data_IF_324310128025
#
_entry.id   IF_324310128025
#
_cell.length_a   1.000
_cell.length_b   1.000
_cell.length_c   1.000
_cell.angle_alpha   90.00
_cell.angle_beta   90.00
_cell.angle_gamma   90.00
#
_symmetry.space_group_name_H-M   'P 1'
#
loop_
_entity.id
_entity.type
_entity.pdbx_description
1 polymer ?
#
# COMPACT_ATOMS: atom_id res chain seq x y z
N UNK A 1 32.60 -45.64 9.07
CA UNK A 1 32.51 -45.55 8.09
C UNK A 1 30.79 -45.93 7.53
N UNK A 2 30.20 -44.71 8.06
CA UNK A 2 28.77 -44.67 7.07
C UNK A 2 27.61 -45.29 8.37
N UNK A 3 27.00 -45.15 9.35
CA UNK A 3 25.44 -45.62 9.67
C UNK A 3 24.33 -44.83 8.27
N UNK A 4 23.47 -45.62 7.97
CA UNK A 4 22.64 -45.23 7.29
C UNK A 4 21.13 -45.61 8.04
N UNK A 5 20.07 -45.01 8.43
CA UNK A 5 18.98 -44.83 8.68
C UNK A 5 17.84 -44.06 7.95
N UNK A 6 16.68 -44.83 6.99
CA UNK A 6 15.77 -44.14 6.41
C UNK A 6 14.83 -43.78 7.28
N UNK A 7 14.50 -42.43 7.63
CA UNK A 7 13.66 -41.76 7.60
C UNK A 7 12.38 -41.28 6.72
N UNK A 8 10.95 -42.38 6.62
CA UNK A 8 10.00 -41.79 5.71
C UNK A 8 8.86 -41.89 6.75
N UNK A 9 8.75 -40.28 7.16
CA UNK A 9 6.77 -40.50 8.06
C UNK A 9 6.75 -38.82 8.68
N UNK A 10 6.03 -38.71 7.38
CA UNK A 10 4.88 -37.59 8.27
C UNK A 10 5.31 -36.05 8.67
N UNK A 11 4.52 -34.86 8.21
CA UNK A 11 4.61 -33.76 8.54
C UNK A 11 3.18 -33.53 9.37
N UNK A 12 3.89 -33.23 10.41
CA UNK A 12 2.94 -33.08 11.57
C UNK A 12 2.75 -31.42 11.63
N UNK A 13 1.06 -31.50 11.49
CA UNK A 13 0.41 -30.33 11.29
C UNK A 13 0.46 -29.40 12.52
N UNK A 14 0.57 -27.51 12.05
CA UNK A 14 0.47 -27.17 12.92
C UNK A 14 -0.63 -26.19 12.63
N UNK A 15 -1.71 -26.92 12.86
CA UNK A 15 -3.02 -26.00 13.79
C UNK A 15 -2.76 -25.35 14.93
N UNK A 16 -3.31 -24.23 15.06
CA UNK A 16 -2.63 -23.63 16.54
C UNK A 16 -4.17 -22.62 16.68
N UNK A 17 -5.23 -23.34 16.71
CA UNK A 17 -6.60 -23.47 17.59
C UNK A 17 -5.72 -23.66 19.12
N UNK A 18 -5.42 -22.23 19.64
CA UNK A 18 -5.52 -22.06 21.04
C UNK A 18 -6.34 -21.16 21.53
N UNK A 19 -7.19 -21.31 22.40
CA UNK A 19 -7.91 -20.13 23.40
C UNK A 19 -6.71 -19.74 24.31
N UNK A 20 -6.04 -18.76 23.72
CA UNK A 20 -5.21 -17.70 24.95
C UNK A 20 -5.90 -16.25 24.72
N UNK A 21 -6.74 -15.62 25.12
CA UNK A 21 -7.38 -14.20 25.77
C UNK A 21 -6.57 -13.61 25.37
N UNK A 22 -5.87 -13.36 24.66
CA UNK A 22 -4.46 -11.98 24.55
C UNK A 22 -4.04 -11.67 22.84
N UNK A 23 -4.35 -12.82 22.00
CA UNK A 23 -3.98 -12.37 20.70
C UNK A 23 -4.29 -11.76 19.48
N UNK A 24 -5.61 -11.22 19.69
CA UNK A 24 -6.89 -10.55 18.84
C UNK A 24 -6.52 -9.47 19.14
N UNK A 25 -5.51 -8.80 19.45
CA UNK A 25 -5.30 -7.16 19.29
C UNK A 25 -4.22 -7.05 18.05
N UNK A 26 -3.17 -7.54 18.16
CA UNK A 26 -2.16 -7.94 17.16
C UNK A 26 -2.56 -7.77 15.74
N UNK A 27 -3.35 -8.72 15.73
CA UNK A 27 -3.64 -9.52 14.23
C UNK A 27 -4.34 -8.22 13.63
N UNK A 28 -5.46 -7.88 14.44
CA UNK A 28 -6.44 -6.37 14.14
C UNK A 28 -5.81 -5.48 13.49
N UNK A 29 -3.99 -5.20 14.60
CA UNK A 29 -3.47 -3.79 14.38
C UNK A 29 -2.77 -4.11 13.00
N UNK A 30 -2.25 -5.00 12.70
CA UNK A 30 -1.30 -5.39 11.10
C UNK A 30 -2.33 -5.28 10.54
N UNK A 31 -3.84 -5.68 10.58
CA UNK A 31 -4.61 -5.66 9.49
C UNK A 31 -5.52 -4.49 9.39
N UNK A 32 -5.29 -3.57 10.21
CA UNK A 32 -6.07 -2.00 9.75
C UNK A 32 -4.62 -1.09 9.26
N UNK A 33 -3.07 -1.37 9.92
CA UNK A 33 -1.90 -0.93 9.16
C UNK A 33 -1.76 -1.46 7.67
N UNK A 34 -2.34 -2.82 6.97
CA UNK A 34 -2.43 -2.60 5.84
C UNK A 34 -3.51 -2.07 5.31
N UNK A 35 -4.50 -2.43 5.72
CA UNK A 35 -5.85 -1.65 5.18
C UNK A 35 -5.55 0.05 5.15
N UNK A 36 -5.02 0.45 5.60
CA UNK A 36 -4.48 2.18 5.30
C UNK A 36 -3.37 2.18 4.33
N UNK A 37 -1.98 1.40 4.63
CA UNK A 37 -1.43 1.14 3.28
C UNK A 37 -2.11 0.82 1.89
N UNK A 38 -2.99 0.26 2.03
CA UNK A 38 -3.98 0.09 0.64
C UNK A 38 -4.66 1.00 0.37
N UNK A 39 -5.66 2.13 1.09
CA UNK A 39 -6.12 3.49 0.87
C UNK A 39 -5.19 4.00 0.31
N UNK A 40 -4.14 4.40 1.16
CA UNK A 40 -3.03 5.23 1.25
C UNK A 40 -2.34 5.30 -0.66
N UNK A 41 -2.17 4.01 -0.73
CA UNK A 41 -1.95 3.31 -2.62
C UNK A 41 -2.77 3.86 -3.21
N UNK A 42 -4.09 3.83 -3.47
CA UNK A 42 -5.29 4.19 -4.12
C UNK A 42 -5.51 5.58 -4.20
N UNK A 43 -5.42 6.41 -3.32
CA UNK A 43 -5.25 7.68 -3.53
C UNK A 43 -4.13 7.97 -4.09
N UNK A 44 -3.17 7.64 -4.27
CA UNK A 44 -1.61 8.20 -4.92
C UNK A 44 -2.06 7.46 -6.48
N UNK A 45 -3.12 6.43 -6.48
CA UNK A 45 -3.14 6.02 -8.04
C UNK A 45 -3.95 7.40 -8.34
N UNK A 46 -5.33 7.52 -7.86
CA UNK A 46 -5.99 9.22 -8.56
C UNK A 46 -5.08 10.11 -8.89
N UNK A 47 -4.22 10.07 -7.89
CA UNK A 47 -3.36 11.47 -8.16
C UNK A 47 -2.22 10.97 -9.57
N UNK A 48 -1.97 10.30 -10.18
CA UNK A 48 -1.58 9.80 -11.40
C UNK A 48 -2.34 9.97 -12.49
N UNK A 49 -3.83 9.62 -12.07
CA UNK A 49 -5.13 9.72 -13.33
C UNK A 49 -5.05 10.98 -13.35
N UNK A 50 -5.21 11.59 -12.18
CA UNK A 50 -5.18 13.37 -12.41
C UNK A 50 -4.62 13.87 -13.80
N UNK A 51 -3.21 13.35 -13.16
CA UNK A 51 -2.01 14.29 -14.00
C UNK A 51 -1.83 13.70 -15.00
N UNK A 52 -2.24 12.54 -15.22
CA UNK A 52 -2.02 11.78 -16.75
C UNK A 52 -3.17 12.31 -17.87
N UNK A 53 -4.59 12.98 -17.02
CA UNK A 53 -5.43 13.47 -17.59
C UNK A 53 -5.26 14.86 -17.77
N UNK A 54 -4.72 15.38 -16.92
CA UNK A 54 -4.23 16.92 -17.21
C UNK A 54 -2.94 16.86 -18.34
N UNK A 55 -2.18 16.13 -18.47
CA UNK A 55 -0.94 16.20 -19.38
C UNK A 55 -0.71 14.97 -19.62
N UNK A 56 -1.65 15.10 -21.15
CA UNK A 56 -1.06 13.36 -21.91
C UNK A 56 0.05 13.10 -22.30
N UNK A 57 0.64 13.95 -22.83
CA UNK A 57 2.29 14.38 -22.92
C UNK A 57 3.43 13.32 -21.90
N UNK A 58 2.80 13.81 -20.65
CA UNK A 58 3.62 12.50 -19.84
C UNK A 58 2.76 11.14 -19.83
N UNK A 59 1.84 10.88 -20.38
CA UNK A 59 0.99 9.76 -20.28
C UNK A 59 2.17 8.71 -20.35
N UNK A 60 3.28 8.75 -21.05
CA UNK A 60 3.95 7.80 -21.29
C UNK A 60 5.17 7.45 -20.29
N UNK A 61 5.93 8.47 -19.60
CA UNK A 61 6.54 8.48 -18.25
C UNK A 61 5.70 7.20 -17.47
N UNK A 62 4.41 8.18 -17.20
CA UNK A 62 3.74 8.30 -15.84
C UNK A 62 2.93 6.58 -15.60
N UNK A 63 2.61 6.24 -16.92
CA UNK A 63 1.66 4.85 -16.65
C UNK A 63 2.50 3.51 -16.43
N UNK A 64 4.02 3.40 -16.65
CA UNK A 64 4.53 2.46 -16.10
C UNK A 64 4.61 2.84 -14.22
N UNK A 65 4.90 4.19 -13.81
CA UNK A 65 4.87 4.55 -12.76
C UNK A 65 3.66 4.02 -12.03
N UNK A 66 2.52 4.30 -12.99
CA UNK A 66 1.28 4.39 -12.00
C UNK A 66 0.91 2.67 -12.08
N UNK A 67 0.90 1.62 -13.12
CA UNK A 67 0.85 0.56 -13.07
C UNK A 67 1.49 -0.38 -11.56
N UNK A 68 2.93 0.24 -11.47
CA UNK A 68 3.44 -0.19 -10.50
C UNK A 68 2.75 0.47 -8.74
N UNK A 69 1.97 1.45 -8.56
CA UNK A 69 1.14 1.96 -7.72
C UNK A 69 0.06 1.18 -7.38
N UNK A 70 -0.53 0.82 -8.46
CA UNK A 70 -1.65 0.09 -8.42
C UNK A 70 -0.92 -1.67 -7.84
N UNK A 71 -0.17 -2.46 -8.32
CA UNK A 71 0.37 -3.43 -7.97
C UNK A 71 0.83 -3.49 -6.30
N UNK A 72 1.41 -2.29 -6.34
CA UNK A 72 1.23 -1.96 -4.65
C UNK A 72 0.17 -2.30 -3.74
N UNK A 73 -1.04 -1.57 -4.16
CA UNK A 73 -2.22 -1.29 -3.47
C UNK A 73 -2.94 -2.58 -3.45
N UNK A 74 -2.64 -3.79 -4.55
CA UNK A 74 -3.20 -4.82 -4.55
C UNK A 74 -2.33 -5.62 -3.52
N UNK A 75 -1.22 -5.52 -3.17
CA UNK A 75 -0.11 -5.92 -2.76
C UNK A 75 -0.59 -6.16 -1.10
N UNK A 76 -1.34 -4.89 -0.67
CA UNK A 76 -1.96 -4.81 1.14
C UNK A 76 -3.22 -5.01 0.48
N UNK A 77 -4.24 -5.78 -0.70
CA UNK A 77 -5.38 -6.06 -0.37
C UNK A 77 -6.55 -4.35 -0.82
N UNK A 78 -5.93 -3.70 -1.85
CA UNK A 78 -6.69 -2.95 -2.52
C UNK A 78 -7.39 -3.73 -3.86
N UNK A 79 -8.71 -3.60 -4.11
CA UNK A 79 -9.19 -3.93 -4.63
C UNK A 79 -9.74 -5.43 -4.47
N UNK A 80 -9.73 -5.55 -3.12
CA UNK A 80 -10.47 -7.06 -3.10
C UNK A 80 -11.06 -7.22 -2.09
N UNK A 81 -11.85 -6.32 -1.47
CA UNK A 81 -12.74 -5.88 -0.95
C UNK A 81 -14.54 -5.82 -1.28
N UNK A 82 -14.63 -6.39 -2.80
CA UNK A 82 -15.62 -6.60 -3.48
C UNK A 82 -16.20 -8.26 -3.40
N UNK A 83 -15.14 -9.01 -2.64
CA UNK A 83 -15.69 -10.66 -2.88
C UNK A 83 -15.78 -11.08 -1.16
N UNK A 84 -16.64 -11.30 -0.90
CA UNK A 84 -16.49 -12.34 0.43
C UNK A 84 -16.54 -10.91 2.00
N UNK A 85 -17.67 -10.33 2.21
CA UNK A 85 -18.24 -10.58 3.42
C UNK A 85 -19.52 -10.12 3.11
N UNK A 86 -20.72 -10.82 3.03
CA UNK A 86 -22.09 -10.57 3.52
C UNK A 86 -21.94 -10.36 5.36
N UNK A 87 -22.25 -8.86 5.45
CA UNK A 87 -22.61 -8.75 6.92
C UNK A 87 -23.44 -7.48 7.65
N UNK A 88 -24.45 -7.95 7.73
CA UNK A 88 -25.90 -7.57 7.97
C UNK A 88 -24.98 -5.64 8.11
N UNK A 89 -26.09 -4.82 7.23
CA UNK A 89 -26.41 -3.64 7.89
C UNK A 89 -27.32 -3.11 9.03
N UNK A 90 -26.22 -2.50 10.18
CA UNK A 90 -27.11 -1.49 10.66
C UNK A 90 -26.66 0.20 10.87
N UNK A 91 -27.88 0.78 10.50
CA UNK A 91 -26.91 2.21 10.71
C UNK A 91 -27.02 2.47 11.72
N UNK A 92 -25.88 3.64 12.61
CA UNK A 92 -25.51 3.88 13.79
C UNK A 92 -24.46 5.08 13.25
N UNK A 93 -25.14 6.41 13.18
CA UNK A 93 -24.39 7.91 12.77
C UNK A 93 -22.83 7.86 13.54
N UNK A 94 -22.06 8.36 12.91
CA UNK A 94 -21.39 9.42 13.37
C UNK A 94 -20.36 9.56 11.83
N UNK A 95 -21.02 10.42 10.82
CA UNK A 95 -20.39 11.28 10.57
C UNK A 95 -19.57 12.45 11.00
N UNK A 96 -18.22 11.94 11.32
CA UNK A 96 -17.20 13.08 11.32
C UNK A 96 -17.07 13.13 9.51
N UNK A 97 -16.58 14.36 9.98
CA UNK A 97 -16.33 15.14 8.42
C UNK A 97 -14.84 14.83 8.20
N UNK A 98 -14.56 13.17 7.97
CA UNK A 98 -13.49 13.20 6.86
C UNK A 98 -13.19 14.79 6.15
N UNK A 99 -12.30 15.54 6.48
CA UNK A 99 -11.92 16.70 5.48
C UNK A 99 -11.73 15.73 4.51
N UNK A 100 -12.51 15.90 3.23
CA UNK A 100 -12.08 15.44 1.89
C UNK A 100 -11.58 17.02 1.90
N UNK A 101 -10.37 17.09 1.30
CA UNK A 101 -9.64 17.89 0.85
C UNK A 101 -9.59 18.18 -0.40
N UNK A 102 -10.77 18.30 -1.18
CA UNK A 102 -10.41 18.51 -2.62
C UNK A 102 -9.37 18.30 -3.04
N UNK A 103 -9.14 17.49 -3.95
CA UNK A 103 -7.41 17.40 -4.75
C UNK A 103 -7.49 18.83 -5.38
N UNK A 104 -6.33 18.77 -4.49
CA UNK A 104 -5.36 20.39 -4.52
C UNK A 104 -5.18 20.26 -6.44
N UNK A 105 -6.07 21.59 -7.22
CA UNK A 105 -6.00 21.23 -8.77
C UNK A 105 -4.45 20.32 -9.55
N UNK A 106 -4.25 20.32 -9.98
CA UNK A 106 -3.32 19.67 -11.17
C UNK A 106 -2.67 20.70 -11.90
N UNK A 107 -1.18 21.21 -11.12
CA UNK A 107 -1.06 22.48 -12.06
C UNK A 107 -0.47 22.58 -13.80
N UNK A 108 -0.61 23.71 -14.38
CA UNK A 108 -0.96 23.71 -15.67
C UNK A 108 1.05 23.68 -16.52
N UNK A 109 1.47 23.63 -15.67
CA UNK A 109 2.85 23.23 -16.06
C UNK A 109 2.90 22.26 -15.62
N UNK A 110 3.37 21.16 -16.84
CA UNK A 110 3.97 19.81 -16.45
C UNK A 110 5.23 19.67 -15.96
N UNK A 111 6.21 20.12 -15.41
CA UNK A 111 7.09 20.50 -14.44
C UNK A 111 6.81 20.29 -13.31
N UNK A 112 5.91 21.48 -12.61
CA UNK A 112 5.41 21.22 -11.70
C UNK A 112 4.38 20.24 -10.97
N UNK A 113 3.59 19.98 -12.24
CA UNK A 113 2.87 18.74 -11.80
C UNK A 113 3.81 17.51 -11.45
N UNK A 114 4.62 17.11 -12.09
CA UNK A 114 5.61 16.10 -12.05
C UNK A 114 6.72 16.24 -10.41
N UNK A 115 7.12 17.73 -10.01
CA UNK A 115 6.95 17.97 -8.98
C UNK A 115 6.35 17.63 -7.98
N UNK A 116 5.27 18.14 -7.87
CA UNK A 116 3.98 17.63 -7.07
C UNK A 116 3.38 16.43 -6.55
N UNK A 117 3.52 15.42 -8.28
CA UNK A 117 3.48 14.03 -8.55
C UNK A 117 4.75 13.22 -7.37
N UNK A 118 6.22 13.89 -7.59
CA UNK A 118 7.29 13.19 -6.78
C UNK A 118 6.97 13.91 -5.08
N UNK A 119 6.47 14.57 -4.71
CA UNK A 119 6.81 15.14 -3.20
C UNK A 119 5.75 14.65 -3.16
N UNK A 120 4.28 13.75 -3.31
CA UNK A 120 3.19 12.59 -3.20
C UNK A 120 3.71 11.86 -2.52
N UNK A 121 4.45 11.35 -3.75
CA UNK A 121 5.52 9.72 -3.85
C UNK A 121 6.03 9.84 -2.50
N UNK A 122 7.28 10.66 -2.07
CA UNK A 122 7.89 10.93 -1.51
C UNK A 122 7.58 10.93 -0.10
N UNK A 123 6.62 11.41 0.54
CA UNK A 123 5.68 11.83 1.50
C UNK A 123 5.47 10.67 2.02
N UNK A 124 4.17 9.94 0.94
CA UNK A 124 3.95 8.51 1.08
C UNK A 124 5.14 7.24 1.54
N UNK A 125 5.69 7.20 0.89
CA UNK A 125 7.54 6.66 1.12
C UNK A 125 7.75 6.87 2.71
N UNK A 126 8.05 8.20 2.98
CA UNK A 126 7.85 8.43 4.12
C UNK A 126 7.29 8.27 5.28
N UNK A 127 6.15 8.17 4.93
CA UNK A 127 4.72 8.06 5.62
C UNK A 127 4.95 5.99 6.16
N UNK A 128 5.32 5.55 5.01
CA UNK A 128 5.66 3.62 5.35
C UNK A 128 6.39 3.82 5.74
N UNK A 129 7.38 4.54 6.04
CA UNK A 129 9.03 4.41 6.26
C UNK A 129 8.55 4.62 8.04
N UNK A 130 8.09 5.33 8.21
CA UNK A 130 7.53 5.43 9.74
C UNK A 130 6.99 4.04 10.41
N UNK A 131 6.03 3.99 9.43
CA UNK A 131 5.18 3.04 10.14
C UNK A 131 5.65 1.52 10.13
N UNK A 132 6.70 1.26 9.35
CA UNK A 132 7.82 0.55 9.44
C UNK A 132 7.67 -0.15 11.00
N UNK A 133 8.25 0.89 11.78
CA UNK A 133 8.00 0.56 12.79
C UNK A 133 7.47 -0.02 14.21
N UNK A 134 6.65 0.06 13.54
CA UNK A 134 4.91 -0.53 14.11
C UNK A 134 4.37 -1.79 14.01
N UNK A 135 5.43 -2.36 12.78
CA UNK A 135 4.80 -4.07 12.38
C UNK A 135 6.31 -4.63 11.86
N UNK A 136 6.26 -5.66 12.11
CA UNK A 136 7.08 -7.26 11.99
C UNK A 136 6.75 -8.10 10.86
N UNK A 137 7.74 -8.92 10.58
CA UNK A 137 7.76 -10.61 10.04
C UNK A 137 7.57 -9.56 8.29
N UNK A 138 7.07 -11.04 7.87
CA UNK A 138 6.76 -10.62 6.21
C UNK A 138 6.25 -9.11 6.15
N UNK A 139 5.11 -8.38 6.55
CA UNK A 139 4.80 -7.03 6.53
C UNK A 139 5.73 -5.93 6.50
N UNK A 140 6.15 -6.02 7.50
CA UNK A 140 7.47 -5.03 7.66
C UNK A 140 8.28 -5.05 6.16
N UNK A 141 8.95 -6.44 5.98
CA UNK A 141 9.57 -6.48 4.56
C UNK A 141 8.87 -5.96 3.57
N UNK A 142 7.63 -6.18 3.31
CA UNK A 142 6.72 -5.83 2.08
C UNK A 142 6.62 -4.06 2.00
N UNK A 143 5.97 -3.69 3.46
CA UNK A 143 6.11 -2.68 2.95
C UNK A 143 7.63 -1.90 3.36
N UNK A 144 8.75 -2.66 3.82
CA UNK A 144 10.14 -1.34 3.39
C UNK A 144 10.31 -1.43 1.63
N UNK A 145 9.92 -2.46 1.17
CA UNK A 145 10.12 -2.89 -0.30
C UNK A 145 9.22 -1.35 -1.18
N UNK A 146 8.10 -1.69 -0.44
CA UNK A 146 7.05 -0.33 -1.28
C UNK A 146 7.37 0.72 -1.02
N UNK A 147 7.95 0.94 0.19
CA UNK A 147 8.50 2.34 0.78
C UNK A 147 9.48 2.97 -0.53
N UNK A 148 10.84 1.72 -0.26
CA UNK A 148 11.69 1.91 -1.36
C UNK A 148 11.45 2.28 -2.52
N UNK A 149 10.58 1.69 -3.77
CA UNK A 149 10.61 1.67 -4.63
C UNK A 149 9.70 2.82 -5.07
N UNK A 150 8.49 3.54 -3.81
CA UNK A 150 7.99 4.68 -4.00
C UNK A 150 8.87 6.03 -3.94
N UNK A 151 10.21 5.95 -2.77
CA UNK A 151 11.33 6.92 -2.58
C UNK A 151 12.16 6.61 -4.41
N UNK A 152 11.56 5.94 -4.95
CA UNK A 152 12.70 5.65 -6.19
C UNK A 152 11.91 6.03 -7.39
N UNK A 153 10.55 6.13 -7.40
CA UNK A 153 9.74 6.59 -8.44
C UNK A 153 9.61 8.37 -8.15
N UNK A 154 9.91 8.60 -7.05
CA UNK A 154 9.93 10.25 -6.70
C UNK A 154 11.22 10.63 -7.23
N UNK A 155 12.41 9.84 -7.03
CA UNK A 155 13.63 10.21 -7.64
C UNK A 155 13.29 10.63 -9.59
N UNK A 156 12.62 9.38 -10.06
CA UNK A 156 12.51 9.13 -11.59
C UNK A 156 11.32 10.63 -12.12
N UNK A 157 10.53 10.75 -11.41
CA UNK A 157 9.76 12.17 -11.31
C UNK A 157 10.32 13.02 -11.54
N UNK A 158 11.35 13.81 -10.22
CA UNK A 158 12.08 14.61 -10.09
C UNK A 158 12.87 14.71 -11.66
N UNK A 159 13.64 14.17 -11.52
CA UNK A 159 14.68 13.92 -12.83
C UNK A 159 13.36 14.44 -14.33
N UNK A 160 12.66 13.66 -13.94
CA UNK A 160 11.58 14.17 -15.31
C UNK A 160 10.98 15.27 -15.22
N UNK A 161 10.84 15.97 -14.42
CA UNK A 161 10.69 17.77 -13.90
C UNK A 161 11.78 18.49 -14.30
N UNK A 162 13.04 18.40 -14.73
CA UNK A 162 14.20 19.21 -15.32
C UNK A 162 14.12 18.97 -16.67
#
# INVERSE_FOLDING_TARGET
MLVGAAGVGLLVGCSSGGEGSGGGSGTSEAERARARVARDSEGLVERYDLVIAAHPDLAALLTPLRAEVVRHAKAFGGAKGAGARTVSASPSGSHSPSSSASPSPVPDDPGAALAELATAERRLADRRAKALLEVSGEMARLMASVAAAGAGHAYLLTEGAK
#
